data_IF_076135142853
#
_entry.id   IF_076135142853
#
_cell.length_a   1.000
_cell.length_b   1.000
_cell.length_c   1.000
_cell.angle_alpha   90.00
_cell.angle_beta   90.00
_cell.angle_gamma   90.00
#
_symmetry.space_group_name_H-M   'P 1'
#
loop_
_entity.id
_entity.type
_entity.pdbx_description
1 polymer ?
#
# COMPACT_ATOMS: atom_id res chain seq x y z
N UNK A 1 2.82 -30.44 -28.00
CA UNK A 1 3.64 -29.20 -28.08
C UNK A 1 3.82 -28.31 -29.43
N UNK A 2 4.33 -27.37 -29.61
CA UNK A 2 4.30 -27.14 -31.08
C UNK A 2 5.84 -27.01 -31.39
N UNK A 3 6.32 -27.45 -32.65
CA UNK A 3 7.26 -27.55 -33.35
C UNK A 3 8.25 -26.05 -32.99
N UNK A 4 7.54 -25.02 -33.22
CA UNK A 4 7.69 -23.96 -33.13
C UNK A 4 8.29 -23.21 -31.95
N UNK A 5 8.05 -24.08 -30.72
CA UNK A 5 9.00 -23.98 -29.34
C UNK A 5 10.45 -24.42 -29.44
N UNK A 6 10.45 -25.86 -29.72
CA UNK A 6 12.01 -26.49 -29.87
C UNK A 6 12.77 -25.62 -30.79
N UNK A 7 12.17 -24.99 -31.86
CA UNK A 7 12.86 -24.40 -33.14
C UNK A 7 13.68 -23.19 -32.74
N UNK A 8 12.00 -22.49 -31.81
CA UNK A 8 13.01 -21.05 -31.01
C UNK A 8 13.98 -21.30 -29.75
N UNK A 9 13.73 -22.56 -29.05
CA UNK A 9 14.58 -22.98 -28.18
C UNK A 9 16.17 -23.29 -28.36
N UNK A 10 16.34 -24.15 -29.57
CA UNK A 10 17.15 -24.25 -30.12
C UNK A 10 18.08 -22.79 -30.65
N UNK A 11 17.12 -22.17 -31.59
CA UNK A 11 17.74 -21.18 -31.93
C UNK A 11 18.59 -20.37 -30.87
N UNK A 12 17.62 -20.32 -29.72
CA UNK A 12 18.07 -19.67 -28.51
C UNK A 12 19.50 -20.41 -27.66
N UNK A 13 19.53 -21.22 -28.13
CA UNK A 13 21.18 -22.06 -27.28
C UNK A 13 22.11 -21.48 -28.40
N UNK A 14 21.95 -21.75 -29.57
CA UNK A 14 23.42 -21.48 -30.45
C UNK A 14 23.63 -20.05 -30.38
N UNK A 15 22.83 -18.95 -29.75
CA UNK A 15 23.41 -17.71 -29.84
C UNK A 15 23.78 -17.29 -28.46
N UNK A 16 23.57 -18.24 -27.64
CA UNK A 16 23.62 -17.51 -25.97
C UNK A 16 25.20 -19.09 -26.08
N UNK A 17 26.43 -18.49 -25.98
CA UNK A 17 27.20 -19.31 -25.10
C UNK A 17 27.24 -19.59 -24.06
N UNK A 18 27.91 -21.14 -23.54
CA UNK A 18 26.98 -21.55 -22.11
C UNK A 18 27.99 -19.99 -21.42
N UNK A 19 29.12 -19.38 -21.11
CA UNK A 19 29.76 -18.58 -20.35
C UNK A 19 28.89 -17.52 -19.94
N UNK A 20 27.46 -17.04 -21.28
CA UNK A 20 27.10 -15.79 -21.43
C UNK A 20 26.08 -16.19 -20.59
N UNK A 21 24.96 -17.78 -20.95
CA UNK A 21 23.92 -18.00 -20.22
C UNK A 21 24.63 -18.22 -18.16
N UNK A 22 25.53 -18.75 -18.08
CA UNK A 22 26.10 -18.67 -16.85
C UNK A 22 25.73 -16.84 -15.98
N UNK A 23 26.34 -16.02 -16.55
CA UNK A 23 26.34 -14.54 -16.36
C UNK A 23 25.16 -14.20 -16.18
N UNK A 24 24.08 -14.65 -16.91
CA UNK A 24 22.83 -14.32 -17.08
C UNK A 24 22.08 -14.85 -15.86
N UNK A 25 22.14 -16.34 -15.47
CA UNK A 25 21.63 -16.35 -14.03
C UNK A 25 22.41 -15.83 -12.71
N UNK A 26 23.73 -15.90 -13.10
CA UNK A 26 24.42 -14.64 -12.15
C UNK A 26 23.43 -13.45 -12.12
N UNK A 27 23.66 -12.87 -12.84
CA UNK A 27 22.67 -11.35 -13.00
C UNK A 27 21.62 -11.96 -12.36
N UNK A 28 20.74 -12.40 -12.73
CA UNK A 28 19.39 -12.69 -12.30
C UNK A 28 19.39 -12.85 -10.70
N UNK A 29 20.36 -14.13 -10.35
CA UNK A 29 20.44 -14.07 -8.87
C UNK A 29 20.94 -12.85 -7.76
N UNK A 30 21.66 -12.30 -8.34
CA UNK A 30 22.17 -11.18 -8.03
C UNK A 30 21.03 -9.73 -7.57
N UNK A 31 20.25 -9.87 -8.92
CA UNK A 31 18.78 -8.56 -8.61
C UNK A 31 18.50 -9.30 -8.07
N UNK A 32 18.25 -10.24 -8.15
CA UNK A 32 16.91 -11.20 -6.75
C UNK A 32 17.68 -10.95 -5.46
N UNK A 33 18.98 -11.14 -5.10
CA UNK A 33 19.42 -10.97 -3.88
C UNK A 33 19.39 -9.64 -3.48
N UNK A 34 19.48 -8.27 -4.67
CA UNK A 34 19.30 -7.22 -4.06
C UNK A 34 18.49 -6.57 -4.14
N UNK A 35 17.13 -7.16 -4.72
CA UNK A 35 15.84 -7.02 -4.32
C UNK A 35 15.46 -7.11 -2.94
N UNK A 36 15.77 -8.46 -2.61
CA UNK A 36 15.74 -9.14 -1.18
C UNK A 36 16.07 -7.97 0.03
N UNK A 37 17.52 -7.97 -0.48
CA UNK A 37 17.91 -7.18 0.87
C UNK A 37 17.58 -5.49 0.14
N UNK A 38 17.50 -4.64 -0.44
CA UNK A 38 16.74 -3.74 -0.45
C UNK A 38 15.34 -3.11 -0.25
N UNK A 39 14.75 -4.66 0.15
CA UNK A 39 13.36 -4.62 0.31
C UNK A 39 13.09 -5.34 2.14
N UNK A 40 14.03 -4.37 2.90
CA UNK A 40 13.53 -5.24 4.49
C UNK A 40 12.31 -4.59 4.79
N UNK A 41 11.75 -3.61 4.92
CA UNK A 41 10.75 -2.92 4.80
C UNK A 41 8.68 -3.24 5.03
N UNK A 42 8.51 -4.08 3.94
CA UNK A 42 6.71 -4.25 3.50
C UNK A 42 6.71 -5.81 3.82
N UNK A 43 7.16 -6.45 4.35
CA UNK A 43 7.13 -7.59 5.14
C UNK A 43 6.71 -7.79 5.86
N UNK A 44 5.15 -7.41 6.10
CA UNK A 44 4.05 -7.46 7.35
C UNK A 44 4.92 -8.55 8.20
N UNK A 45 5.67 -8.28 9.22
CA UNK A 45 5.89 -9.30 10.39
C UNK A 45 4.32 -9.82 11.16
N UNK A 46 3.20 -9.42 10.76
CA UNK A 46 2.08 -10.05 11.28
C UNK A 46 1.70 -11.53 10.22
N UNK A 47 2.08 -12.30 10.28
CA UNK A 47 1.36 -13.48 9.87
C UNK A 47 -0.14 -13.37 10.99
N UNK A 48 -1.47 -13.99 10.67
CA UNK A 48 -1.85 -13.96 12.09
C UNK A 48 -1.69 -15.59 12.43
N UNK A 49 -1.25 -15.44 13.86
CA UNK A 49 -1.69 -17.45 13.72
C UNK A 49 -2.71 -18.10 13.99
N UNK A 50 -2.70 -18.78 13.09
CA UNK A 50 -3.51 -19.88 12.73
C UNK A 50 -4.38 -20.13 13.69
N UNK A 51 -5.84 -19.75 14.00
CA UNK A 51 -6.43 -20.54 14.97
C UNK A 51 -7.09 -21.28 14.95
N UNK A 52 -6.01 -22.25 15.15
CA UNK A 52 -6.37 -23.99 14.93
C UNK A 52 -7.35 -24.25 16.29
N UNK A 53 -8.57 -24.87 15.53
CA UNK A 53 -9.62 -24.96 16.42
C UNK A 53 -8.69 -26.09 18.00
N UNK A 54 -9.59 -25.77 19.11
CA UNK A 54 -9.06 -26.65 19.94
C UNK A 54 -9.69 -27.92 20.26
N UNK A 55 -8.47 -29.06 19.24
CA UNK A 55 -8.87 -30.08 19.27
C UNK A 55 -8.81 -30.76 20.67
N UNK A 56 -9.68 -31.25 22.32
CA UNK A 56 -9.75 -31.89 22.71
C UNK A 56 -8.12 -33.24 22.43
N UNK A 57 -7.30 -33.02 22.42
CA UNK A 57 -6.40 -34.07 22.83
C UNK A 57 -6.49 -34.66 23.97
N UNK A 58 -6.76 -36.41 23.60
CA UNK A 58 -7.19 -37.52 24.90
C UNK A 58 -5.60 -37.32 25.33
N UNK A 59 -6.22 -37.56 26.89
CA UNK A 59 -4.94 -37.35 27.87
C UNK A 59 -4.35 -38.93 28.05
N UNK A 60 -3.47 -38.76 26.79
CA UNK A 60 -2.43 -40.44 26.79
C UNK A 60 -1.29 -39.63 27.58
N UNK A 61 -1.66 -40.55 28.99
CA UNK A 61 -0.35 -40.53 29.96
C UNK A 61 0.77 -41.15 29.84
N UNK A 62 1.52 -40.83 29.12
CA UNK A 62 3.18 -41.55 28.36
C UNK A 62 3.62 -40.88 29.83
N UNK A 63 3.79 -42.10 31.28
CA UNK A 63 5.07 -41.65 32.25
C UNK A 63 6.04 -41.84 31.49
N UNK A 64 6.82 -40.76 31.01
CA UNK A 64 8.37 -40.97 30.30
C UNK A 64 8.79 -40.40 32.20
N UNK A 65 10.09 -41.47 32.17
CA UNK A 65 10.60 -41.28 33.09
C UNK A 65 11.56 -39.83 33.28
N UNK A 66 11.97 -39.31 34.48
CA UNK A 66 12.29 -38.41 34.94
C UNK A 66 13.73 -38.39 34.82
N UNK A 67 14.42 -38.37 33.48
CA UNK A 67 15.44 -37.49 33.11
C UNK A 67 16.55 -36.66 34.00
N UNK A 68 16.79 -36.70 34.90
CA UNK A 68 17.55 -35.53 35.48
C UNK A 68 18.44 -34.64 34.59
N UNK A 69 18.96 -34.09 33.64
CA UNK A 69 19.59 -33.46 33.56
C UNK A 69 20.43 -32.50 33.83
N UNK A 70 21.79 -32.57 33.75
CA UNK A 70 22.50 -31.35 34.69
C UNK A 70 22.11 -30.05 34.62
N UNK A 71 22.02 -29.30 35.77
CA UNK A 71 21.68 -27.87 35.56
C UNK A 71 23.57 -26.88 34.63
N UNK A 72 23.59 -27.01 33.70
CA UNK A 72 24.34 -26.47 33.20
C UNK A 72 23.87 -24.62 33.51
N UNK A 73 24.51 -24.11 34.37
CA UNK A 73 24.42 -22.29 34.27
C UNK A 73 25.00 -21.90 33.44
N UNK A 74 24.62 -21.98 32.08
CA UNK A 74 25.24 -20.85 31.60
C UNK A 74 25.10 -19.16 31.65
N UNK A 75 26.14 -19.01 32.43
CA UNK A 75 26.05 -17.07 32.42
C UNK A 75 26.40 -16.46 31.45
N UNK A 76 25.56 -16.22 30.89
CA UNK A 76 24.92 -15.43 29.71
C UNK A 76 25.58 -13.40 30.22
N UNK A 77 26.87 -13.01 29.68
CA UNK A 77 27.11 -11.62 29.71
C UNK A 77 25.77 -10.78 29.42
N UNK A 78 25.28 -9.77 30.52
CA UNK A 78 24.07 -8.77 30.28
C UNK A 78 24.54 -8.04 29.07
N UNK A 79 24.85 -8.34 28.09
CA UNK A 79 24.81 -7.14 27.13
C UNK A 79 23.87 -6.11 27.05
N UNK A 80 24.28 -4.74 27.86
CA UNK A 80 23.55 -3.98 27.96
C UNK A 80 23.45 -3.31 26.56
N UNK A 81 22.73 -3.40 25.85
CA UNK A 81 21.75 -2.92 24.48
C UNK A 81 21.38 -1.22 24.54
N UNK A 82 22.14 -0.52 24.00
CA UNK A 82 21.35 0.90 24.40
C UNK A 82 20.26 1.38 24.03
N UNK A 83 19.45 1.72 24.75
CA UNK A 83 17.86 2.42 24.60
C UNK A 83 18.00 3.12 23.07
N UNK A 84 17.80 2.46 21.83
CA UNK A 84 17.93 3.64 20.77
C UNK A 84 16.88 4.82 21.18
N UNK A 85 17.13 5.97 21.94
CA UNK A 85 16.40 7.03 22.23
C UNK A 85 16.25 7.61 21.07
N UNK A 86 14.98 7.71 20.35
CA UNK A 86 14.00 8.16 18.73
C UNK A 86 14.39 9.81 19.20
N UNK A 87 15.30 10.02 18.39
CA UNK A 87 15.81 11.65 18.02
C UNK A 87 14.04 12.17 17.44
N UNK A 88 13.62 13.07 18.11
CA UNK A 88 12.50 13.51 17.92
C UNK A 88 12.97 14.72 16.51
N UNK A 89 12.66 15.21 15.75
CA UNK A 89 13.26 16.09 14.88
C UNK A 89 13.38 17.43 15.53
N UNK A 90 14.15 18.33 15.40
CA UNK A 90 14.30 19.59 15.81
C UNK A 90 13.83 20.37 15.00
N UNK A 91 12.96 21.42 15.50
CA UNK A 91 12.58 22.61 14.29
C UNK A 91 13.83 23.28 14.77
N UNK A 92 14.19 23.86 13.33
CA UNK A 92 14.75 25.33 13.01
C UNK A 92 14.47 25.85 12.73
N UNK A 93 13.99 26.89 13.17
CA UNK A 93 13.59 28.53 12.83
C UNK A 93 14.35 29.35 13.87
N UNK A 94 15.32 30.39 13.03
CA UNK A 94 15.33 31.22 14.61
C UNK A 94 14.72 32.62 14.68
N UNK A 95 15.03 33.44 15.66
CA UNK A 95 13.79 34.20 15.83
C UNK A 95 14.32 35.67 15.63
N UNK A 96 13.16 36.50 15.87
CA UNK A 96 13.20 38.21 16.09
C UNK A 96 14.06 39.22 15.01
N UNK A 97 13.49 40.26 14.43
CA UNK A 97 12.40 41.11 14.75
C UNK A 97 12.07 42.06 13.47
N UNK A 98 11.43 43.14 13.39
CA UNK A 98 10.56 43.99 14.71
C UNK A 98 9.03 44.26 14.28
N UNK A 99 7.93 45.04 14.95
CA UNK A 99 6.56 45.21 14.18
C UNK A 99 6.19 46.34 13.01
N UNK A 100 5.30 46.65 12.42
CA UNK A 100 4.85 47.51 11.33
C UNK A 100 3.13 47.10 11.41
N UNK A 101 2.26 48.37 11.35
CA UNK A 101 0.79 47.88 11.89
C UNK A 101 0.37 48.45 10.21
N UNK A 102 -1.11 47.81 10.12
CA UNK A 102 -1.57 48.49 8.87
C UNK A 102 -1.41 47.46 7.61
N UNK A 103 -2.07 48.00 6.45
CA UNK A 103 -3.76 47.70 6.57
C UNK A 103 -4.29 46.00 6.28
N UNK A 104 -5.65 46.42 6.81
CA UNK A 104 -6.47 44.92 6.31
C UNK A 104 -6.35 44.60 5.07
N UNK A 105 -5.69 43.21 4.39
CA UNK A 105 -5.51 42.68 3.36
C UNK A 105 -6.86 41.89 3.57
N UNK A 106 -7.61 41.32 2.76
CA UNK A 106 -8.60 40.12 2.71
C UNK A 106 -7.89 38.88 3.79
N UNK A 107 -8.09 38.57 4.90
CA UNK A 107 -7.87 37.46 5.56
C UNK A 107 -7.73 36.35 4.22
N UNK A 108 -6.68 35.12 4.50
CA UNK A 108 -6.95 33.83 4.10
C UNK A 108 -7.86 33.25 4.61
N UNK A 109 -9.21 32.96 4.62
CA UNK A 109 -10.22 32.16 4.55
C UNK A 109 -9.42 31.10 5.24
N UNK A 110 -9.34 30.85 6.54
CA UNK A 110 -8.62 29.82 7.32
C UNK A 110 -9.29 28.49 6.22
N UNK A 111 -9.16 28.10 5.54
CA UNK A 111 -9.49 27.17 5.03
C UNK A 111 -9.70 25.91 6.13
N UNK A 112 -10.61 25.00 6.55
CA UNK A 112 -11.13 24.37 6.98
C UNK A 112 -10.58 22.97 6.75
N UNK A 113 -10.22 22.96 7.99
CA UNK A 113 -8.67 21.48 7.96
C UNK A 113 -9.09 20.80 6.54
N UNK A 114 -8.42 20.83 5.56
CA UNK A 114 -9.45 20.07 4.13
C UNK A 114 -9.00 18.28 4.45
N UNK A 115 -9.30 18.12 3.44
CA UNK A 115 -9.09 15.91 3.65
C UNK A 115 -8.18 15.72 3.43
N UNK A 116 -7.97 14.91 4.44
CA UNK A 116 -6.44 14.30 4.29
C UNK A 116 -5.81 14.10 3.12
N UNK A 117 -6.46 13.55 1.53
CA UNK A 117 -6.10 14.32 0.35
C UNK A 117 -5.67 15.49 0.30
N UNK A 118 -6.32 16.72 0.45
CA UNK A 118 -5.97 18.29 -0.23
C UNK A 118 -4.99 18.44 1.04
N UNK A 119 -4.52 18.44 1.97
CA UNK A 119 -3.52 18.38 2.84
C UNK A 119 -2.03 17.97 2.14
N UNK A 120 -2.07 16.64 1.58
CA UNK A 120 -1.13 15.96 0.91
C UNK A 120 -0.64 16.61 -0.71
N UNK A 121 -2.14 16.85 -0.83
CA UNK A 121 -1.69 17.72 -2.41
C UNK A 121 -1.29 19.18 -2.27
N UNK A 122 -1.49 20.04 -0.91
CA UNK A 122 -0.65 21.00 -0.69
C UNK A 122 0.54 20.76 -0.34
N UNK A 123 1.17 19.80 -0.09
CA UNK A 123 2.50 18.99 0.28
C UNK A 123 3.32 18.63 -0.84
N UNK A 124 2.37 18.55 -2.51
CA UNK A 124 3.19 18.31 -3.56
C UNK A 124 2.78 16.86 -3.59
N UNK A 125 2.40 15.99 -2.01
CA UNK A 125 2.39 14.69 -2.38
C UNK A 125 1.49 13.93 -3.31
N UNK A 126 1.39 14.84 -4.47
CA UNK A 126 0.16 13.99 -5.48
C UNK A 126 0.03 12.58 -5.32
N UNK A 127 0.69 11.69 -5.27
CA UNK A 127 0.51 9.99 -5.31
C UNK A 127 -0.41 10.00 -4.22
N UNK A 128 0.32 9.63 -2.92
CA UNK A 128 -0.38 10.23 -2.15
C UNK A 128 -1.96 10.73 -1.75
N UNK A 129 -2.25 11.83 -2.27
CA UNK A 129 -3.39 12.59 -2.16
C UNK A 129 -4.56 11.70 -2.49
N UNK A 130 -3.86 11.47 -4.32
CA UNK A 130 -4.67 10.64 -4.98
C UNK A 130 -5.23 8.94 -4.57
N UNK A 131 -4.15 8.50 -4.01
CA UNK A 131 -4.87 7.49 -2.71
C UNK A 131 -5.43 7.44 -1.42
N UNK A 132 -5.33 8.28 -1.14
CA UNK A 132 -6.53 8.87 0.23
C UNK A 132 -7.91 9.19 -0.43
N UNK A 133 -7.76 9.60 -1.16
CA UNK A 133 -9.15 10.68 -2.50
C UNK A 133 -10.14 8.56 -2.77
N UNK A 134 -8.85 7.90 -3.38
CA UNK A 134 -9.58 6.50 -3.32
C UNK A 134 -10.21 6.15 -2.55
N UNK A 135 -9.32 6.37 -1.35
CA UNK A 135 -10.02 5.50 0.15
C UNK A 135 -10.94 5.83 0.70
N UNK A 136 -11.20 7.09 0.39
CA UNK A 136 -12.37 8.01 0.76
C UNK A 136 -13.52 7.77 -0.12
N UNK A 137 -13.77 7.57 -1.16
CA UNK A 137 -14.61 7.19 -2.47
C UNK A 137 -15.08 5.63 -2.13
N UNK A 138 -14.16 4.82 -2.00
CA UNK A 138 -14.32 3.49 -1.23
C UNK A 138 -15.06 3.42 0.00
N UNK A 139 -14.69 4.53 0.87
CA UNK A 139 -15.84 4.53 1.96
C UNK A 139 -16.59 5.11 1.78
N UNK A 140 -17.43 5.83 1.11
CA UNK A 140 -18.41 6.36 0.42
C UNK A 140 -19.46 5.35 0.09
N UNK A 141 -18.65 4.63 -0.95
CA UNK A 141 -19.29 3.19 -1.58
C UNK A 141 -19.71 2.30 -0.33
N UNK A 142 -18.68 2.10 0.90
CA UNK A 142 -18.87 1.03 1.46
C UNK A 142 -20.26 1.69 2.69
N UNK A 143 -19.93 2.87 3.19
CA UNK A 143 -20.90 3.51 3.81
C UNK A 143 -22.38 3.59 3.24
N UNK A 144 -22.89 3.80 2.07
CA UNK A 144 -23.71 3.64 1.32
C UNK A 144 -24.53 2.18 0.94
N UNK A 145 -23.35 1.13 1.57
CA UNK A 145 -23.86 0.07 0.94
C UNK A 145 -23.95 -0.54 -0.68
N UNK A 146 -23.11 -0.06 -1.39
CA UNK A 146 -23.18 -0.21 -3.00
C UNK A 146 -21.91 -1.31 -3.15
N UNK A 147 -20.99 -1.54 -2.48
CA UNK A 147 -20.19 -2.46 -2.31
C UNK A 147 -19.90 -3.33 -0.87
N UNK A 148 -19.48 -4.85 -0.80
CA UNK A 148 -18.95 -5.43 0.46
C UNK A 148 -17.35 -4.81 -0.06
N UNK A 149 -16.79 -4.89 0.78
CA UNK A 149 -15.29 -4.74 0.46
C UNK A 149 -14.49 -5.76 1.26
N UNK A 150 -13.98 -6.82 0.64
CA UNK A 150 -13.18 -7.69 1.17
C UNK A 150 -11.74 -8.16 1.25
N UNK A 151 -10.99 -8.33 2.29
CA UNK A 151 -9.58 -8.62 2.16
C UNK A 151 -8.95 -9.30 1.03
N UNK A 152 -8.09 -8.36 0.49
CA UNK A 152 -7.65 -8.70 -0.95
C UNK A 152 -8.12 -8.10 -2.39
N UNK A 153 -9.43 -7.41 -2.00
CA UNK A 153 -9.95 -7.34 -3.23
C UNK A 153 -9.40 -5.55 -3.98
N UNK A 154 -9.13 -5.99 -5.54
CA UNK A 154 -8.44 -5.44 -5.85
C UNK A 154 -9.15 -4.12 -6.41
N UNK A 155 -9.24 -2.67 -6.88
CA UNK A 155 -10.31 -1.35 -7.25
C UNK A 155 -11.06 -2.10 -8.63
N UNK A 156 -10.45 -2.90 -9.38
CA UNK A 156 -11.08 -2.93 -10.66
C UNK A 156 -12.07 -3.96 -10.15
N UNK A 157 -12.08 -5.29 -9.39
CA UNK A 157 -12.80 -5.57 -8.40
C UNK A 157 -14.30 -5.23 -7.89
N UNK A 158 -13.87 -4.20 -7.07
CA UNK A 158 -14.95 -3.02 -6.69
C UNK A 158 -15.57 -2.22 -7.79
N UNK A 159 -14.79 -1.61 -8.32
CA UNK A 159 -15.51 -0.91 -9.81
C UNK A 159 -16.43 -1.41 -10.49
N UNK A 160 -15.85 -3.26 -10.37
CA UNK A 160 -17.12 -4.17 -10.88
C UNK A 160 -18.21 -4.82 -10.61
N UNK A 161 -18.58 -4.82 -8.73
CA UNK A 161 -19.25 -5.16 -8.10
C UNK A 161 -19.84 -3.54 -7.53
N UNK A 162 -19.33 -2.15 -7.74
CA UNK A 162 -20.30 -1.03 -7.72
C UNK A 162 -21.13 -1.02 -9.31
N UNK A 163 -20.82 -1.23 -9.94
CA UNK A 163 -21.24 -1.00 -11.41
C UNK A 163 -22.76 -2.30 -11.73
N UNK A 164 -22.35 -3.41 -10.67
CA UNK A 164 -23.41 -4.49 -10.83
C UNK A 164 -24.69 -3.78 -10.07
N UNK A 165 -24.71 -2.98 -8.99
CA UNK A 165 -25.73 -2.36 -7.74
C UNK A 165 -26.03 -1.01 -8.55
N UNK A 166 -25.16 0.00 -9.00
CA UNK A 166 -25.30 1.12 -9.46
C UNK A 166 -24.32 1.85 -11.05
N UNK A 167 -25.19 0.84 -12.35
CA UNK A 167 -24.27 1.10 -13.30
C UNK A 167 -23.91 2.03 -13.83
N UNK A 168 -24.60 3.49 -13.44
CA UNK A 168 -24.02 4.59 -13.58
C UNK A 168 -22.71 5.15 -12.79
N UNK A 169 -22.13 4.48 -11.82
CA UNK A 169 -21.08 4.87 -11.05
C UNK A 169 -19.69 3.87 -11.54
N UNK A 170 -19.81 3.35 -12.83
CA UNK A 170 -18.95 2.20 -13.21
C UNK A 170 -17.74 3.36 -14.45
N UNK A 171 -18.44 4.06 -14.78
CA UNK A 171 -17.30 4.98 -15.83
C UNK A 171 -16.50 5.80 -14.77
N UNK A 172 -17.37 6.75 -13.82
CA UNK A 172 -16.70 7.60 -12.92
C UNK A 172 -15.02 6.48 -12.06
N UNK A 173 -15.61 5.60 -11.27
CA UNK A 173 -14.64 4.09 -10.70
C UNK A 173 -13.66 3.80 -11.76
N UNK A 174 -14.13 3.57 -12.56
CA UNK A 174 -13.21 3.17 -13.86
C UNK A 174 -11.88 4.24 -14.07
N UNK A 175 -12.47 5.43 -14.39
CA UNK A 175 -11.35 6.23 -14.27
C UNK A 175 -10.65 6.68 -13.33
N UNK A 176 -11.04 6.32 -12.47
CA UNK A 176 -10.61 6.83 -10.29
C UNK A 176 -9.33 5.30 -10.76
N UNK A 177 -9.61 4.03 -10.74
CA UNK A 177 -9.36 3.31 -10.40
C UNK A 177 -7.62 3.08 -12.12
N UNK A 178 -7.86 3.63 -13.08
CA UNK A 178 -6.69 3.93 -14.11
C UNK A 178 -6.06 4.75 -13.63
N UNK A 179 -6.31 6.28 -13.10
CA UNK A 179 -5.37 6.93 -12.21
C UNK A 179 -4.45 6.34 -11.08
N UNK A 180 -4.97 5.65 -10.42
CA UNK A 180 -4.61 5.05 -9.44
C UNK A 180 -3.74 3.97 -9.82
N UNK A 181 -3.60 3.16 -10.62
CA UNK A 181 -3.47 1.77 -11.40
C UNK A 181 -1.81 2.51 -12.17
N UNK A 182 -2.11 3.45 -13.12
CA UNK A 182 -0.71 4.44 -13.70
C UNK A 182 0.02 4.41 -12.55
N UNK A 183 -0.06 5.33 -11.45
CA UNK A 183 0.53 5.65 -10.53
C UNK A 183 0.91 4.70 -9.70
N UNK A 184 0.46 4.01 -9.02
CA UNK A 184 0.78 2.82 -8.42
C UNK A 184 1.83 1.21 -8.85
N UNK A 185 0.65 1.01 -9.83
CA UNK A 185 1.35 -0.12 -11.06
C UNK A 185 2.37 0.11 -11.70
N UNK A 186 2.08 0.78 -12.70
CA UNK A 186 3.04 1.18 -13.80
C UNK A 186 4.12 2.58 -13.03
N UNK A 187 3.86 2.87 -11.84
CA UNK A 187 5.19 3.78 -11.28
C UNK A 187 5.62 4.98 -12.16
N UNK A 188 4.04 5.57 -12.53
CA UNK A 188 3.89 6.78 -13.28
C UNK A 188 4.40 7.83 -12.38
N UNK A 189 4.97 9.23 -12.51
CA UNK A 189 5.46 10.11 -11.86
C UNK A 189 3.72 10.92 -11.91
N UNK A 190 3.62 11.38 -10.40
CA UNK A 190 2.14 11.79 -10.20
C UNK A 190 2.90 13.40 -10.19
N UNK A 191 1.27 13.97 -10.84
CA UNK A 191 1.25 15.04 -11.18
C UNK A 191 0.08 15.88 -10.17
N UNK A 192 -0.29 17.18 -10.30
CA UNK A 192 -1.24 17.82 -10.11
C UNK A 192 -2.10 17.78 -10.59
N UNK A 193 -2.11 17.68 -12.23
CA UNK A 193 -3.52 17.44 -12.75
C UNK A 193 -4.05 15.76 -12.37
N UNK A 194 -3.55 14.71 -11.99
CA UNK A 194 -3.61 13.75 -11.37
C UNK A 194 -4.48 13.50 -10.15
N UNK A 195 -4.03 14.51 -9.35
CA UNK A 195 -5.17 15.33 -7.94
C UNK A 195 -6.06 16.14 -8.14
N UNK A 196 -6.23 16.39 -9.11
CA UNK A 196 -7.57 17.22 -9.43
C UNK A 196 -8.36 16.53 -10.19
N UNK A 197 -7.97 15.84 -11.06
CA UNK A 197 -8.69 14.90 -12.04
C UNK A 197 -9.42 13.81 -11.09
N UNK A 198 -8.59 13.24 -10.21
CA UNK A 198 -9.21 12.39 -8.51
C UNK A 198 -10.20 12.91 -8.02
N UNK A 199 -10.29 14.27 -7.73
CA UNK A 199 -10.86 15.30 -6.72
C UNK A 199 -12.48 15.27 -7.68
N UNK A 200 -12.32 15.49 -9.00
CA UNK A 200 -13.34 15.72 -9.55
C UNK A 200 -14.08 14.34 -9.40
N UNK A 201 -13.73 13.18 -10.17
CA UNK A 201 -14.13 11.75 -9.71
C UNK A 201 -14.89 11.48 -8.71
N UNK A 202 -13.96 12.14 -7.63
CA UNK A 202 -14.79 11.67 -6.33
C UNK A 202 -16.03 12.49 -5.94
N UNK A 203 -16.16 13.94 -6.78
CA UNK A 203 -17.16 14.93 -6.68
C UNK A 203 -18.45 14.44 -7.66
N UNK A 204 -18.46 13.68 -8.94
CA UNK A 204 -18.93 13.09 -9.47
C UNK A 204 -19.86 11.78 -9.03
N UNK A 205 -19.01 11.02 -8.58
CA UNK A 205 -19.32 9.47 -7.87
C UNK A 205 -20.05 10.10 -6.65
N UNK A 206 -19.99 11.30 -5.57
CA UNK A 206 -20.61 11.85 -4.49
C UNK A 206 -22.01 12.07 -5.52
N UNK A 207 -22.14 13.12 -6.73
CA UNK A 207 -23.30 13.18 -6.95
C UNK A 207 -24.24 12.22 -7.37
N UNK A 208 -23.42 11.05 -8.50
CA UNK A 208 -23.79 9.82 -8.82
C UNK A 208 -24.46 9.42 -7.59
N UNK A 209 -24.09 9.19 -6.53
CA UNK A 209 -25.10 8.46 -4.99
C UNK A 209 -25.75 9.05 -4.70
N UNK A 210 -25.71 10.92 -4.62
CA UNK A 210 -26.79 11.13 -3.63
C UNK A 210 -28.37 11.56 -4.68
N UNK A 211 -28.03 11.57 -6.11
CA UNK A 211 -28.76 12.34 -7.39
C UNK A 211 -30.36 11.25 -7.81
N UNK A 212 -30.03 9.60 -7.14
CA UNK A 212 -30.62 8.65 -7.04
C UNK A 212 -31.62 8.46 -6.00
N UNK A 213 -31.44 9.31 -5.03
CA UNK A 213 -31.65 9.52 -3.64
C UNK A 213 -33.55 9.72 -3.89
N UNK A 214 -33.68 10.60 -4.94
CA UNK A 214 -34.52 11.99 -4.82
C UNK A 214 -35.94 11.03 -5.83
N UNK A 215 -35.59 10.18 -6.49
CA UNK A 215 -36.42 9.67 -7.74
C UNK A 215 -37.50 8.77 -7.17
N UNK A 216 -38.09 8.69 -5.79
CA UNK A 216 -38.76 7.19 -5.30
C UNK A 216 -39.90 7.64 -4.43
#
# INVERSE_FOLDING_TARGET
>A
MSRWWTEAVAALGDVVPLPLAALLVLLAGLLAALAWYFFPAWVPSRLPRPHLPRLRRPRLRLRLPRMRLPRLRLRLPKLRLPRLRRRRPKPRWTGDAPPVPAPRAPEPVAAAPGSRADRLAAEGRYAEAVRERLRDMVRELVDRRVVEVRPGMTVTELTTAAAHVRPRVHRTLHAAATIFSDLWYAQRPATREHDHRMRDLATDLHRELTGDGEHR
#
